data_IF_666870947305
#
_entry.id   IF_666870947305
#
_cell.length_a   1.000
_cell.length_b   1.000
_cell.length_c   1.000
_cell.angle_alpha   90.00
_cell.angle_beta   90.00
_cell.angle_gamma   90.00
#
_symmetry.space_group_name_H-M   'P 1'
#
loop_
_entity.id
_entity.type
_entity.pdbx_description
1 polymer ?
#
# COMPACT_ATOMS: atom_id res chain seq x y z
N UNK A 1 -10.81 29.95 23.70
CA UNK A 1 -10.96 28.19 23.60
C UNK A 1 -10.95 27.83 22.09
N UNK A 2 -9.90 28.08 21.72
CA UNK A 2 -9.64 27.78 20.27
C UNK A 2 -9.60 25.92 19.70
N UNK A 3 -10.92 25.95 19.49
CA UNK A 3 -10.87 24.85 19.18
C UNK A 3 -9.71 25.06 17.59
N UNK A 4 -9.16 23.59 17.63
CA UNK A 4 -8.06 22.96 17.22
C UNK A 4 -8.85 22.42 15.75
N UNK A 5 -9.10 23.10 15.03
CA UNK A 5 -9.44 22.74 13.73
C UNK A 5 -8.92 21.73 12.80
N UNK A 6 -9.46 20.63 13.31
CA UNK A 6 -8.07 19.54 12.27
C UNK A 6 -8.76 19.33 10.72
N UNK A 7 -7.70 20.19 10.26
CA UNK A 7 -7.56 20.32 8.50
C UNK A 7 -7.73 19.13 7.90
N UNK A 8 -9.32 18.92 7.15
CA UNK A 8 -9.77 17.93 6.66
C UNK A 8 -8.51 17.72 5.48
N UNK A 9 -7.98 16.70 5.43
CA UNK A 9 -6.87 16.31 4.10
C UNK A 9 -7.52 16.38 3.61
N UNK A 10 -7.76 17.03 2.22
CA UNK A 10 -8.11 16.48 0.24
C UNK A 10 -6.99 16.02 -0.16
N UNK A 11 -7.62 14.87 -0.64
CA UNK A 11 -6.57 14.37 -1.95
C UNK A 11 -7.26 15.25 -3.11
N UNK A 12 -5.62 15.34 -3.99
CA UNK A 12 -5.67 15.54 -5.26
C UNK A 12 -5.28 14.44 -6.31
N UNK A 13 -6.25 14.12 -6.99
CA UNK A 13 -5.93 13.07 -7.94
C UNK A 13 -5.79 13.31 -9.28
N UNK A 14 -4.63 13.15 -10.07
CA UNK A 14 -4.37 13.55 -11.67
C UNK A 14 -5.57 13.43 -12.18
N UNK A 15 -5.74 14.65 -13.42
CA UNK A 15 -7.41 14.13 -14.24
C UNK A 15 -8.32 14.64 -13.26
N UNK A 16 -8.89 14.61 -12.34
CA UNK A 16 -9.98 15.01 -11.33
C UNK A 16 -10.17 13.66 -11.80
N UNK A 17 -9.74 12.81 -11.97
CA UNK A 17 -10.40 11.23 -12.04
C UNK A 17 -10.70 10.30 -10.52
N UNK A 18 -11.90 9.72 -10.42
CA UNK A 18 -12.35 9.15 -9.28
C UNK A 18 -11.90 7.80 -9.26
N UNK A 19 -11.60 6.82 -10.57
CA UNK A 19 -11.12 5.44 -9.57
C UNK A 19 -9.64 5.76 -10.01
N UNK A 20 -8.65 5.09 -9.10
CA UNK A 20 -7.45 5.27 -8.86
C UNK A 20 -6.72 3.87 -8.43
N UNK A 21 -5.36 3.41 -8.50
CA UNK A 21 -4.69 2.24 -8.44
C UNK A 21 -3.96 2.86 -6.74
N UNK A 22 -4.19 2.55 -5.61
CA UNK A 22 -3.82 1.97 -4.49
C UNK A 22 -2.67 0.43 -4.21
N UNK A 23 -1.60 1.59 -4.49
CA UNK A 23 -0.27 0.06 -3.72
C UNK A 23 0.01 0.15 -2.46
N UNK A 24 -0.70 -0.95 -2.02
CA UNK A 24 -0.45 -1.54 -0.38
C UNK A 24 0.05 -2.48 -0.10
N UNK A 25 1.36 -2.68 0.90
CA UNK A 25 2.21 -3.87 1.46
C UNK A 25 1.34 -4.18 2.56
N UNK A 26 0.29 -4.20 3.15
CA UNK A 26 -0.30 -4.04 4.53
C UNK A 26 -1.72 -3.66 4.71
N UNK A 27 -2.75 -4.38 5.39
CA UNK A 27 -4.17 -3.68 5.68
C UNK A 27 -4.12 -2.82 6.64
N UNK A 28 -3.50 -2.46 7.75
CA UNK A 28 -3.15 -1.22 8.38
C UNK A 28 -3.10 -0.02 8.28
N UNK A 29 -2.11 -0.12 7.15
CA UNK A 29 -0.99 1.21 6.65
C UNK A 29 -2.27 1.86 5.78
N UNK A 30 -3.02 1.17 4.67
CA UNK A 30 -3.49 1.55 3.80
C UNK A 30 -4.89 2.78 4.81
N UNK A 31 -5.79 1.62 5.64
CA UNK A 31 -6.78 1.96 5.91
C UNK A 31 -7.26 3.41 5.90
N UNK A 32 -6.86 4.44 6.73
CA UNK A 32 -6.89 5.84 6.85
C UNK A 32 -7.13 6.51 5.45
N UNK A 33 -6.41 5.91 4.93
CA UNK A 33 -6.12 6.59 3.44
C UNK A 33 -7.16 5.93 2.28
N UNK A 34 -6.98 5.01 2.09
CA UNK A 34 -8.63 4.38 2.02
C UNK A 34 -9.83 5.25 2.22
N UNK A 35 -10.24 5.50 3.98
CA UNK A 35 -11.37 6.01 4.28
C UNK A 35 -11.74 7.47 3.70
N UNK A 36 -10.75 8.07 3.82
CA UNK A 36 -10.40 9.50 3.23
C UNK A 36 -10.70 9.72 1.75
N UNK A 37 -10.10 8.61 0.99
CA UNK A 37 -10.56 8.64 -0.46
C UNK A 37 -12.34 8.42 -0.86
N UNK A 38 -12.26 7.00 -0.26
CA UNK A 38 -14.18 6.42 0.08
C UNK A 38 -14.99 7.87 0.13
N UNK A 39 -14.76 8.52 1.41
CA UNK A 39 -15.33 9.97 1.65
C UNK A 39 -15.19 11.02 0.56
N UNK A 40 -14.51 10.81 -0.02
CA UNK A 40 -13.98 12.08 -1.26
C UNK A 40 -14.51 11.67 -2.77
N UNK A 41 -15.47 10.79 -2.27
CA UNK A 41 -15.71 10.08 -3.90
C UNK A 41 -14.39 9.28 -4.52
N UNK A 42 -13.61 9.23 -4.65
CA UNK A 42 -12.63 8.46 -4.66
C UNK A 42 -12.58 7.35 -4.42
N UNK A 43 -12.61 6.18 -5.54
CA UNK A 43 -12.36 4.70 -5.40
C UNK A 43 -11.46 4.01 -5.57
N UNK A 44 -10.63 3.24 -4.74
CA UNK A 44 -9.39 2.83 -5.41
C UNK A 44 -9.81 1.03 -5.63
N UNK A 45 -8.88 0.65 -6.20
CA UNK A 45 -8.47 -0.78 -6.70
C UNK A 45 -7.23 -0.91 -6.02
N UNK A 46 -7.56 -1.82 -5.08
CA UNK A 46 -5.60 -1.99 -4.15
C UNK A 46 -4.83 -3.15 -4.37
N UNK A 47 -3.56 -3.08 -4.78
CA UNK A 47 -2.98 -3.26 -5.60
C UNK A 47 -1.57 -4.35 -4.74
N UNK A 48 -1.48 -4.96 -4.26
CA UNK A 48 -1.44 -6.14 -3.04
C UNK A 48 0.49 -6.26 -3.50
N UNK A 49 1.42 -5.86 -3.05
CA UNK A 49 2.53 -6.52 -3.62
C UNK A 49 3.77 -6.24 -2.33
N UNK A 50 4.60 -7.00 -1.87
CA UNK A 50 5.74 -6.82 -1.01
C UNK A 50 6.79 -7.99 -1.15
N UNK A 51 7.40 -8.38 -2.01
CA UNK A 51 8.18 -9.67 -2.11
C UNK A 51 9.25 -9.65 -0.71
N UNK A 52 9.35 -8.61 -0.35
CA UNK A 52 10.52 -8.47 1.03
C UNK A 52 9.70 -8.77 2.46
N UNK A 53 8.41 -8.97 2.36
CA UNK A 53 8.01 -9.82 3.85
C UNK A 53 8.12 -11.29 3.69
N UNK A 54 9.00 -11.41 4.98
CA UNK A 54 9.52 -12.80 5.13
C UNK A 54 9.61 -13.08 6.86
N UNK A 55 9.01 -14.27 7.11
CA UNK A 55 8.64 -15.26 6.25
C UNK A 55 7.68 -15.47 5.52
N UNK A 56 7.46 -16.46 4.46
CA UNK A 56 6.18 -16.19 3.64
C UNK A 56 5.06 -16.47 4.63
N UNK A 57 4.81 -17.26 5.95
CA UNK A 57 3.89 -16.81 6.31
C UNK A 57 3.05 -15.75 7.21
N UNK A 58 4.12 -14.36 7.28
CA UNK A 58 3.60 -13.43 7.56
C UNK A 58 3.48 -12.40 6.34
N UNK A 59 3.83 -13.06 5.16
CA UNK A 59 3.28 -12.25 3.85
C UNK A 59 1.67 -12.69 3.50
N UNK A 60 1.22 -14.33 3.50
CA UNK A 60 0.47 -14.69 3.27
C UNK A 60 -1.20 -13.91 5.29
N UNK A 61 -0.57 -13.78 5.90
CA UNK A 61 -1.50 -13.19 6.87
C UNK A 61 -1.74 -11.67 6.50
N UNK A 62 -0.73 -11.15 5.86
CA UNK A 62 -0.75 -10.03 5.97
C UNK A 62 -1.69 -9.72 4.99
N UNK A 63 -1.47 -10.28 3.69
CA UNK A 63 -2.04 -10.61 2.34
C UNK A 63 -3.77 -10.61 2.60
N UNK A 64 -3.91 -11.99 3.49
CA UNK A 64 -5.38 -12.16 3.66
C UNK A 64 -5.97 -10.72 4.98
N UNK A 65 -5.79 -10.27 5.54
CA UNK A 65 -5.97 -9.67 6.40
C UNK A 65 -6.54 -8.10 5.13
N UNK A 66 -5.70 -7.64 4.06
CA UNK A 66 -5.67 -6.84 3.10
C UNK A 66 -6.75 -7.33 2.54
N UNK A 67 -7.08 -8.28 2.23
CA UNK A 67 -7.84 -8.92 1.23
C UNK A 67 -9.08 -8.78 2.06
N UNK A 68 -9.68 -9.33 2.87
CA UNK A 68 -10.66 -8.65 3.83
C UNK A 68 -11.19 -7.48 3.87
N UNK A 69 -9.87 -6.80 4.45
CA UNK A 69 -10.38 -5.33 4.66
C UNK A 69 -10.66 -4.71 3.09
N UNK A 70 -10.57 -5.04 2.16
CA UNK A 70 -10.86 -4.63 0.91
C UNK A 70 -12.26 -5.13 0.85
N UNK A 71 -12.82 -6.13 0.54
CA UNK A 71 -14.22 -7.29 0.40
C UNK A 71 -15.31 -6.28 1.61
N UNK A 72 -14.56 -6.13 2.78
CA UNK A 72 -15.89 -5.38 3.75
C UNK A 72 -16.01 -3.88 3.10
N UNK A 73 -15.13 -3.26 2.62
CA UNK A 73 -15.52 -1.69 1.91
C UNK A 73 -16.20 -2.14 0.25
N UNK A 74 -16.19 -3.34 -0.03
CA UNK A 74 -16.60 -2.91 -1.46
C UNK A 74 -15.56 -2.81 -2.86
N UNK A 75 -13.93 -3.03 -2.15
CA UNK A 75 -12.70 -2.31 -2.70
C UNK A 75 -12.60 -3.84 -4.11
N UNK A 76 -12.28 -3.85 -4.77
CA UNK A 76 -11.36 -4.19 -5.71
C UNK A 76 -9.68 -4.77 -5.34
N UNK A 77 -9.91 -5.87 -5.41
CA UNK A 77 -8.26 -6.32 -4.74
C UNK A 77 -7.33 -7.28 -5.82
N UNK A 78 -6.00 -6.75 -5.90
CA UNK A 78 -5.02 -7.70 -7.31
C UNK A 78 -3.99 -8.00 -6.24
N UNK A 79 -3.92 -8.99 -6.21
CA UNK A 79 -2.56 -9.64 -5.61
C UNK A 79 -1.59 -9.75 -6.91
N UNK A 80 -0.17 -9.25 -6.63
CA UNK A 80 1.01 -9.64 -6.84
C UNK A 80 1.73 -10.96 -6.41
N UNK A 81 2.54 -11.44 -7.49
CA UNK A 81 2.86 -12.67 -6.89
C UNK A 81 4.18 -12.78 -6.23
N UNK A 82 4.53 -13.15 -5.06
CA UNK A 82 5.30 -13.49 -4.01
C UNK A 82 6.78 -13.92 -4.72
N UNK A 83 8.09 -13.60 -4.57
CA UNK A 83 8.67 -14.18 -4.91
C UNK A 83 9.85 -13.26 -3.76
N UNK A 84 10.15 -14.18 -2.96
CA UNK A 84 11.37 -13.66 -2.18
C UNK A 84 12.75 -14.08 -2.33
N UNK A 85 12.80 -14.96 -3.42
CA UNK A 85 13.57 -15.06 -3.91
C UNK A 85 14.56 -14.02 -4.94
N UNK A 86 13.76 -13.84 -5.84
CA UNK A 86 13.82 -13.19 -6.86
C UNK A 86 13.90 -11.39 -5.93
N UNK A 87 13.57 -11.03 -5.27
CA UNK A 87 13.60 -9.96 -4.74
C UNK A 87 14.95 -9.91 -3.65
N UNK A 88 15.41 -11.19 -2.75
CA UNK A 88 16.99 -11.38 -2.16
C UNK A 88 17.97 -11.13 -3.66
N UNK A 89 17.42 -11.91 -4.63
CA UNK A 89 18.63 -11.70 -5.94
C UNK A 89 18.99 -10.18 -6.41
N UNK A 90 17.72 -9.30 -6.08
CA UNK A 90 17.95 -7.66 -6.71
C UNK A 90 19.14 -7.30 -5.14
N UNK A 91 18.59 -7.11 -3.89
CA UNK A 91 18.66 -6.88 -2.96
C UNK A 91 19.86 -7.52 -2.53
N UNK A 92 20.97 -8.44 -3.23
CA UNK A 92 22.18 -8.68 -2.69
C UNK A 92 23.13 -7.69 -3.07
N UNK A 93 24.21 -7.82 -2.41
CA UNK A 93 25.50 -6.62 -2.41
C UNK A 93 24.87 -5.35 -1.90
N UNK A 94 23.64 -4.96 -1.48
CA UNK A 94 22.92 -3.72 -1.12
C UNK A 94 22.78 -4.00 -0.04
N UNK A 95 23.03 -5.02 1.21
CA UNK A 95 22.71 -4.69 2.11
C UNK A 95 22.73 -3.47 3.43
N UNK A 96 23.91 -2.96 3.02
CA UNK A 96 24.22 -2.07 3.69
C UNK A 96 24.09 -0.35 2.77
N UNK A 97 23.55 -0.55 2.00
CA UNK A 97 23.30 0.46 1.13
C UNK A 97 22.56 1.70 2.12
N UNK A 98 22.83 2.63 2.25
CA UNK A 98 21.78 3.81 2.86
C UNK A 98 20.36 3.94 2.24
N UNK A 99 19.29 4.49 2.95
CA UNK A 99 18.20 5.00 2.14
C UNK A 99 18.84 5.96 1.41
N UNK A 100 17.85 5.99 -0.02
CA UNK A 100 18.05 6.87 -0.67
C UNK A 100 19.66 6.68 -1.68
N UNK A 101 20.51 5.23 -1.19
CA UNK A 101 21.30 5.05 -2.09
C UNK A 101 21.25 4.09 -3.57
N UNK A 102 22.53 3.71 -3.56
CA UNK A 102 22.27 2.71 -4.85
C UNK A 102 20.84 1.62 -5.02
N UNK A 103 20.50 0.69 -3.90
CA UNK A 103 19.45 0.24 -3.68
C UNK A 103 17.72 1.11 -4.28
N UNK A 104 18.28 2.49 -4.64
CA UNK A 104 16.59 3.09 -4.56
C UNK A 104 16.82 3.86 -5.91
N UNK A 105 17.99 3.50 -6.36
CA UNK A 105 18.07 4.19 -7.82
C UNK A 105 17.49 3.70 -9.78
N UNK A 106 16.48 2.41 -9.49
CA UNK A 106 15.54 1.55 -10.37
C UNK A 106 14.27 2.15 -10.09
#
# INVERSE_FOLDING_TARGET
MGGNRKQELVLQVPGGETEVLLHACCAPCSGAIIEIMLRQGIRPTVFYSNSNIFPLEEYEIRREECRRYCAANGLDFIDDDYDHKDWQSVAKGLEHEPERGARCQE
#
